data_IF_662262276825
#
_entry.id   IF_662262276825
#
_cell.length_a   1.000
_cell.length_b   1.000
_cell.length_c   1.000
_cell.angle_alpha   90.00
_cell.angle_beta   90.00
_cell.angle_gamma   90.00
#
_symmetry.space_group_name_H-M   'P 1'
#
loop_
_entity.id
_entity.type
_entity.pdbx_description
1 polymer ?
#
# COMPACT_ATOMS: atom_id res chain seq x y z
N UNK A 1 15.33 -6.35 -8.73
CA UNK A 1 13.91 -6.82 -7.77
C UNK A 1 13.58 -5.60 -6.77
N UNK A 2 12.31 -5.37 -6.81
CA UNK A 2 11.60 -4.32 -5.83
C UNK A 2 10.76 -5.08 -4.76
N UNK A 3 11.60 -4.15 -3.60
CA UNK A 3 11.62 -4.65 -1.98
C UNK A 3 10.09 -3.64 -1.97
N UNK A 4 8.78 -4.01 -1.82
CA UNK A 4 8.02 -2.98 -1.02
C UNK A 4 8.52 -3.24 0.82
N UNK A 5 8.35 -1.25 0.80
CA UNK A 5 8.99 -0.86 2.25
C UNK A 5 7.58 -0.31 3.24
N UNK A 6 6.88 -0.21 2.44
CA UNK A 6 5.58 0.61 3.39
C UNK A 6 4.41 0.47 1.77
N UNK A 7 3.05 1.20 2.24
CA UNK A 7 2.21 1.51 1.43
C UNK A 7 1.02 1.96 2.52
N UNK A 8 0.45 2.77 1.77
CA UNK A 8 -1.17 3.34 2.37
C UNK A 8 -2.08 3.68 1.32
N UNK A 9 -3.31 3.53 1.97
CA UNK A 9 -4.57 3.59 1.36
C UNK A 9 -5.18 4.84 2.06
N UNK A 10 -5.93 5.31 0.46
CA UNK A 10 -7.01 6.65 0.45
C UNK A 10 -8.20 6.38 0.00
N UNK A 11 -9.49 6.65 0.34
CA UNK A 11 -10.52 6.34 -0.17
C UNK A 11 -10.51 7.56 -0.89
N UNK A 12 -10.96 7.80 -2.36
CA UNK A 12 -11.12 9.02 -3.11
C UNK A 12 -11.76 8.69 -4.19
N UNK A 13 -12.96 9.81 -4.90
CA UNK A 13 -13.75 9.49 -5.83
C UNK A 13 -13.49 8.68 -6.98
N UNK A 14 -12.47 8.59 -7.51
CA UNK A 14 -12.00 6.94 -7.94
C UNK A 14 -12.54 5.82 -7.20
N UNK A 15 -12.02 5.86 -5.90
CA UNK A 15 -12.46 4.20 -5.34
C UNK A 15 -10.88 4.64 -4.06
N UNK A 16 -10.71 3.14 -4.00
CA UNK A 16 -9.42 3.37 -3.21
C UNK A 16 -7.93 3.04 -3.89
N UNK A 17 -7.27 4.04 -3.84
CA UNK A 17 -6.04 4.86 -4.16
C UNK A 17 -4.68 4.32 -3.71
N UNK A 18 -3.96 3.08 -3.96
CA UNK A 18 -3.11 2.87 -3.07
C UNK A 18 -1.72 3.18 -3.97
N UNK A 19 -0.65 3.65 -2.45
CA UNK A 19 0.36 4.53 -2.95
C UNK A 19 1.24 3.41 -1.93
N UNK A 20 2.75 3.20 -2.88
CA UNK A 20 3.72 2.03 -2.43
C UNK A 20 4.94 3.25 -2.24
N UNK A 21 5.45 2.24 -1.48
CA UNK A 21 6.86 3.11 -1.37
C UNK A 21 7.70 1.58 -1.21
N UNK A 22 8.74 1.87 -1.97
CA UNK A 22 9.85 1.10 -2.78
C UNK A 22 10.93 0.88 -2.69
N UNK A 23 12.14 0.28 -2.86
CA UNK A 23 13.85 0.01 -3.30
C UNK A 23 13.57 -0.88 -3.98
N UNK A 24 14.46 -0.85 -5.09
CA UNK A 24 15.34 -1.39 -5.72
C UNK A 24 16.78 -2.12 -5.19
N UNK A 25 16.62 -3.07 -5.40
CA UNK A 25 17.99 -3.94 -5.14
C UNK A 25 18.61 -4.84 -6.79
N UNK A 26 19.76 -4.99 -6.66
CA UNK A 26 20.83 -5.89 -7.60
C UNK A 26 20.41 -7.21 -7.30
N UNK A 27 21.04 -8.20 -8.12
CA UNK A 27 21.26 -9.27 -8.10
C UNK A 27 21.57 -10.12 -6.92
N UNK A 28 22.82 -9.43 -5.99
CA UNK A 28 23.47 -9.85 -5.10
C UNK A 28 22.54 -9.29 -3.48
N UNK A 29 21.40 -8.27 -3.83
CA UNK A 29 20.79 -7.68 -2.82
C UNK A 29 21.09 -6.72 -2.40
N UNK A 30 22.28 -5.96 -3.03
CA UNK A 30 22.43 -4.37 -2.62
C UNK A 30 21.32 -3.38 -3.16
N UNK A 31 21.15 -2.31 -2.31
CA UNK A 31 20.00 -1.66 -2.44
C UNK A 31 20.85 -0.34 -3.70
N UNK A 32 19.87 -0.86 -4.96
CA UNK A 32 20.41 0.41 -6.30
C UNK A 32 19.34 1.86 -5.43
N UNK A 33 18.26 2.03 -5.61
CA UNK A 33 17.49 3.15 -5.51
C UNK A 33 16.86 2.58 -4.48
N UNK A 34 16.04 3.90 -3.16
CA UNK A 34 15.63 3.77 -2.34
C UNK A 34 14.80 4.50 -2.47
N UNK A 35 13.60 4.96 -1.43
CA UNK A 35 12.51 5.83 -1.28
C UNK A 35 11.90 6.20 -2.43
N UNK A 36 11.40 5.30 -3.38
CA UNK A 36 10.86 5.38 -4.67
C UNK A 36 9.29 5.36 -4.17
N UNK A 37 8.32 5.55 -5.24
CA UNK A 37 6.94 5.72 -4.67
C UNK A 37 6.44 5.79 -6.56
N UNK A 38 5.19 5.16 -6.23
CA UNK A 38 4.21 4.60 -7.33
C UNK A 38 3.07 4.92 -6.49
N UNK A 39 1.44 5.00 -7.41
CA UNK A 39 -0.25 4.80 -6.72
C UNK A 39 -0.61 4.22 -7.96
N UNK A 40 -1.73 3.97 -7.56
CA UNK A 40 -2.60 3.56 -8.62
C UNK A 40 -4.04 3.33 -7.80
N UNK A 41 -5.04 2.95 -8.62
CA UNK A 41 -6.19 2.52 -8.16
C UNK A 41 -6.40 0.81 -8.09
N UNK A 42 -6.84 0.72 -6.75
CA UNK A 42 -7.07 -0.71 -6.52
C UNK A 42 -8.23 -1.32 -7.44
N UNK A 43 -7.83 -2.06 -8.07
CA UNK A 43 -9.51 -2.86 -8.86
C UNK A 43 -9.57 -4.28 -8.72
N UNK A 44 -8.60 -4.82 -8.36
CA UNK A 44 -8.66 -6.66 -8.07
C UNK A 44 -9.79 -6.88 -6.81
N UNK A 45 -10.84 -7.38 -6.59
CA UNK A 45 -11.47 -7.53 -5.96
C UNK A 45 -10.81 -8.25 -4.29
N UNK A 46 -9.59 -9.30 -4.55
CA UNK A 46 -9.08 -10.01 -2.73
C UNK A 46 -8.30 -8.63 -2.83
N UNK A 47 -7.88 -7.42 -3.50
CA UNK A 47 -6.91 -6.39 -3.11
C UNK A 47 -7.99 -5.69 -2.30
N UNK A 48 -9.11 -5.02 -2.81
CA UNK A 48 -10.26 -4.38 -2.27
C UNK A 48 -10.83 -5.42 -0.72
N UNK A 49 -10.75 -6.16 -1.01
CA UNK A 49 -11.57 -6.90 0.06
C UNK A 49 -10.58 -7.11 1.28
N UNK A 50 -9.45 -6.77 0.91
CA UNK A 50 -7.96 -6.76 2.25
C UNK A 50 -7.99 -5.55 2.47
N UNK A 51 -8.57 -4.53 2.01
CA UNK A 51 -8.40 -3.11 2.39
C UNK A 51 -9.89 -3.23 3.55
N UNK A 52 -10.52 -3.53 2.94
CA UNK A 52 -12.19 -3.74 3.84
C UNK A 52 -11.60 -4.04 5.09
N UNK A 53 -11.03 -4.95 5.19
CA UNK A 53 -10.81 -5.82 6.04
C UNK A 53 -9.78 -4.83 7.06
N UNK A 54 -8.70 -4.47 6.72
CA UNK A 54 -7.64 -3.82 7.56
C UNK A 54 -8.97 -2.30 7.81
N UNK A 55 -9.63 -1.59 7.27
CA UNK A 55 -10.60 -0.13 7.26
C UNK A 55 -11.46 -0.96 8.78
N UNK A 56 -11.96 -1.70 8.57
CA UNK A 56 -12.89 -2.69 9.88
C UNK A 56 -11.95 -2.83 11.55
N UNK A 57 -10.81 -2.84 11.08
CA UNK A 57 -9.62 -3.16 11.92
C UNK A 57 -9.38 -1.96 12.61
N UNK A 58 -9.14 -0.89 11.64
CA UNK A 58 -8.55 0.55 11.89
C UNK A 58 -9.40 1.21 12.38
N UNK A 59 -10.68 0.68 12.29
CA UNK A 59 -12.32 1.47 12.71
C UNK A 59 -12.89 1.33 14.35
N UNK A 60 -12.00 -0.22 14.36
CA UNK A 60 -12.34 -0.59 15.89
C UNK A 60 -10.91 0.08 16.68
N UNK A 61 -10.14 0.49 16.39
CA UNK A 61 -9.67 0.68 17.05
C UNK A 61 -8.79 2.51 17.45
N UNK A 62 -9.97 3.47 16.50
CA UNK A 62 -10.26 4.36 16.82
C UNK A 62 -11.77 4.52 17.28
N UNK A 63 -12.52 3.66 17.55
CA UNK A 63 -13.67 3.72 18.02
C UNK A 63 -13.92 5.00 19.00
N UNK A 64 -13.07 4.58 19.74
CA UNK A 64 -13.23 5.27 21.50
C UNK A 64 -13.20 7.07 21.22
N UNK A 65 -12.89 7.19 20.26
CA UNK A 65 -12.95 8.69 19.80
C UNK A 65 -13.48 9.80 19.62
#
# INVERSE_FOLDING_TARGET
MNKITGFSVMTTGEGKRVTVNYSVLDDAGNIRDTNLRANYVALEDTVLSAIAAIEQDAAAHVSEV
#
